data_IF_268888765191
#
_entry.id   IF_268888765191
#
_cell.length_a   1.000
_cell.length_b   1.000
_cell.length_c   1.000
_cell.angle_alpha   90.00
_cell.angle_beta   90.00
_cell.angle_gamma   90.00
#
_symmetry.space_group_name_H-M   'P 1'
#
loop_
_entity.id
_entity.type
_entity.pdbx_description
1 polymer ?
#
# COMPACT_ATOMS: atom_id res chain seq x y z
N UNK A 1 -14.53 22.29 -29.33
CA UNK A 1 -15.04 20.70 -28.93
C UNK A 1 -14.40 20.06 -27.53
N UNK A 2 -15.18 20.17 -26.59
CA UNK A 2 -14.72 19.98 -25.46
C UNK A 2 -14.29 18.26 -25.35
N UNK A 3 -12.99 18.16 -25.45
CA UNK A 3 -12.68 16.48 -25.04
C UNK A 3 -12.79 16.25 -23.78
N UNK A 4 -13.17 15.00 -23.39
CA UNK A 4 -13.16 14.31 -21.98
C UNK A 4 -11.82 14.80 -21.59
N UNK A 5 -10.45 14.89 -21.95
CA UNK A 5 -9.06 15.83 -20.84
C UNK A 5 -9.89 17.02 -20.65
N UNK A 6 -10.62 17.77 -21.01
CA UNK A 6 -10.68 18.83 -20.41
C UNK A 6 -11.65 19.11 -19.64
N UNK A 7 -12.19 17.97 -18.96
CA UNK A 7 -12.94 18.09 -17.53
C UNK A 7 -12.42 17.56 -16.65
N UNK A 8 -10.78 16.42 -16.68
CA UNK A 8 -10.05 16.39 -15.58
C UNK A 8 -9.34 18.44 -15.28
N UNK A 9 -8.84 17.74 -13.22
CA UNK A 9 -7.82 18.56 -13.51
C UNK A 9 -6.32 19.10 -13.93
N UNK A 10 -6.27 19.78 -14.88
CA UNK A 10 -5.29 19.64 -15.65
C UNK A 10 -3.96 20.01 -15.15
N UNK A 11 -3.44 20.06 -13.78
CA UNK A 11 -2.75 19.61 -12.94
C UNK A 11 -1.88 17.99 -12.95
N UNK A 12 -3.04 17.49 -13.35
CA UNK A 12 -3.17 15.82 -13.24
C UNK A 12 -2.22 15.50 -14.27
N UNK A 13 -1.89 14.39 -14.33
CA UNK A 13 -1.47 13.64 -15.88
C UNK A 13 -2.67 12.77 -16.22
N UNK A 14 -3.23 12.73 -16.75
CA UNK A 14 -4.59 11.68 -17.01
C UNK A 14 -4.15 10.46 -17.75
N UNK A 15 -2.83 10.39 -18.81
CA UNK A 15 -2.26 9.54 -19.21
C UNK A 15 -1.17 8.68 -18.62
N UNK A 16 -0.69 9.26 -17.42
CA UNK A 16 0.27 8.38 -16.38
C UNK A 16 -0.25 7.20 -16.44
N UNK A 17 1.15 5.75 -17.47
CA UNK A 17 1.18 5.23 -17.28
C UNK A 17 1.14 4.25 -15.56
N UNK A 18 0.58 3.79 -14.86
CA UNK A 18 0.04 2.62 -13.72
C UNK A 18 0.56 1.51 -14.18
N UNK A 19 1.97 1.42 -13.19
CA UNK A 19 2.41 -0.18 -13.19
C UNK A 19 1.47 -0.82 -12.25
N UNK A 20 1.86 -2.16 -13.45
CA UNK A 20 1.01 -3.29 -13.02
C UNK A 20 1.17 -4.35 -11.80
N UNK A 21 2.45 -3.74 -11.41
CA UNK A 21 3.64 -4.72 -10.62
C UNK A 21 4.28 -3.70 -9.53
N UNK A 22 4.01 -4.36 -8.15
CA UNK A 22 4.46 -3.60 -7.62
C UNK A 22 5.59 -3.98 -7.33
N UNK A 23 6.69 -2.75 -7.67
CA UNK A 23 8.38 -3.33 -7.69
C UNK A 23 8.81 -1.57 -7.10
N UNK A 24 9.85 -2.13 -5.56
CA UNK A 24 10.36 -1.52 -4.79
C UNK A 24 11.54 -0.54 -4.76
N UNK A 25 12.30 0.50 -5.65
CA UNK A 25 13.31 0.48 -5.20
C UNK A 25 13.65 2.03 -5.38
N UNK A 26 14.98 2.38 -5.51
CA UNK A 26 15.09 3.48 -4.65
C UNK A 26 15.05 4.67 -5.84
N UNK A 27 14.55 4.02 -6.79
CA UNK A 27 14.65 5.59 -8.42
C UNK A 27 12.72 5.24 -8.38
N UNK A 28 12.15 4.72 -7.45
CA UNK A 28 10.87 5.08 -7.57
C UNK A 28 10.12 5.89 -6.00
N UNK A 29 10.74 6.31 -5.57
CA UNK A 29 10.49 7.47 -4.44
C UNK A 29 9.72 8.40 -5.03
N UNK A 30 9.79 9.44 -6.20
CA UNK A 30 8.93 10.04 -6.86
C UNK A 30 7.68 9.47 -7.60
N UNK A 31 7.54 8.26 -8.02
CA UNK A 31 6.59 7.98 -8.09
C UNK A 31 5.95 7.32 -7.00
N UNK A 32 5.82 6.90 -5.91
CA UNK A 32 5.18 6.46 -4.70
C UNK A 32 4.78 7.94 -4.19
N UNK A 33 5.87 8.67 -4.36
CA UNK A 33 4.98 9.96 -3.78
C UNK A 33 3.94 10.64 -4.71
N UNK A 34 3.43 10.54 -5.87
CA UNK A 34 2.26 10.86 -7.14
C UNK A 34 1.45 9.74 -6.61
N UNK A 35 1.82 8.46 -6.34
CA UNK A 35 0.49 7.77 -5.83
C UNK A 35 0.24 7.83 -4.82
N UNK A 36 0.79 8.23 -3.66
CA UNK A 36 0.03 8.48 -2.43
C UNK A 36 -0.71 9.92 -2.33
N UNK A 37 0.14 10.68 -3.20
CA UNK A 37 -0.58 11.55 -3.13
C UNK A 37 -2.26 11.30 -3.76
N UNK A 38 -1.67 10.76 -4.72
CA UNK A 38 -3.47 10.73 -5.41
C UNK A 38 -4.26 9.60 -4.64
N UNK A 39 -4.26 9.20 -3.88
CA UNK A 39 -4.56 8.09 -3.24
C UNK A 39 -5.95 8.27 -2.41
N UNK A 40 -6.88 8.61 -2.83
CA UNK A 40 -8.32 8.45 -2.10
C UNK A 40 -8.93 7.64 -1.29
N UNK A 41 -8.90 7.79 -0.27
CA UNK A 41 -9.24 7.28 0.96
C UNK A 41 -11.12 7.39 1.03
N UNK A 42 -11.50 6.54 1.15
CA UNK A 42 -12.84 6.79 1.29
C UNK A 42 -13.73 6.01 3.08
N UNK A 43 -14.47 6.44 3.22
CA UNK A 43 -14.73 6.42 4.16
C UNK A 43 -14.66 4.49 5.04
N UNK A 44 -15.71 4.22 3.25
CA UNK A 44 -15.15 2.92 4.22
C UNK A 44 -13.62 1.89 4.16
N UNK A 45 -12.90 2.55 3.23
CA UNK A 45 -11.65 2.08 3.02
C UNK A 45 -11.03 2.39 4.36
N UNK A 46 -11.17 3.67 5.05
CA UNK A 46 -10.67 4.13 6.18
C UNK A 46 -10.83 2.88 7.40
N UNK A 47 -12.56 2.40 7.34
CA UNK A 47 -13.03 1.32 8.45
C UNK A 47 -11.96 0.46 8.46
N UNK A 48 -11.85 -0.25 7.06
CA UNK A 48 -11.44 -1.43 6.65
C UNK A 48 -9.77 -1.59 7.02
N UNK A 49 -9.02 -0.08 7.10
CA UNK A 49 -7.60 -0.02 8.06
C UNK A 49 -8.00 -0.33 9.15
N UNK A 50 -8.81 0.46 9.68
CA UNK A 50 -9.10 0.70 11.14
C UNK A 50 -8.98 -0.53 12.02
N UNK A 51 -10.34 -1.37 10.89
CA UNK A 51 -10.31 -2.99 11.61
C UNK A 51 -9.57 -3.68 11.47
N UNK A 52 -8.87 -4.14 10.17
CA UNK A 52 -7.29 -4.77 9.83
C UNK A 52 -6.43 -4.17 11.34
N UNK A 53 -5.83 -3.15 11.27
CA UNK A 53 -5.24 -2.81 12.15
C UNK A 53 -5.65 -2.98 13.62
N UNK A 54 -6.63 -3.13 14.03
CA UNK A 54 -7.17 -3.45 15.63
C UNK A 54 -7.14 -4.98 15.60
N UNK A 55 -7.28 -5.84 14.50
CA UNK A 55 -7.22 -7.16 14.81
C UNK A 55 -5.70 -7.86 14.47
N UNK A 56 -4.58 -7.07 13.71
CA UNK A 56 -3.12 -6.98 13.97
C UNK A 56 -2.59 -7.03 15.42
N UNK A 57 -3.34 -5.81 16.09
CA UNK A 57 -2.92 -5.32 17.37
C UNK A 57 -3.31 -6.58 18.20
N UNK A 58 -4.73 -7.08 18.27
CA UNK A 58 -5.01 -8.26 19.05
C UNK A 58 -4.06 -9.23 18.75
N UNK A 59 -3.45 -9.96 17.61
CA UNK A 59 -2.82 -10.84 17.32
C UNK A 59 -1.59 -10.83 17.38
N UNK A 60 -0.70 -9.92 17.63
CA UNK A 60 0.08 -9.65 18.03
C UNK A 60 0.44 -9.72 19.51
N UNK A 61 -0.49 -8.97 20.18
CA UNK A 61 -0.55 -8.94 21.61
C UNK A 61 -0.80 -10.02 22.20
N UNK A 62 -1.52 -11.38 21.70
CA UNK A 62 -1.90 -12.60 22.19
C UNK A 62 -0.56 -13.76 22.24
N UNK A 63 0.92 -13.45 21.70
CA UNK A 63 2.14 -14.07 21.83
C UNK A 63 2.30 -13.96 20.43
N UNK A 64 2.07 -14.16 19.76
CA UNK A 64 2.34 -14.64 17.93
C UNK A 64 2.39 -16.17 17.85
N UNK A 65 1.87 -16.88 18.33
CA UNK A 65 1.66 -18.48 18.47
C UNK A 65 0.86 -18.67 17.51
N UNK A 66 -0.08 -17.54 16.97
CA UNK A 66 -0.90 -17.69 15.84
C UNK A 66 -0.26 -17.28 14.51
N UNK A 67 -0.07 -17.68 13.74
CA UNK A 67 0.86 -16.98 12.42
C UNK A 67 -0.73 -16.29 11.90
N UNK A 68 -0.43 -15.03 11.38
CA UNK A 68 -1.42 -14.05 10.98
C UNK A 68 -1.19 -13.94 9.33
N UNK A 69 -2.07 -14.38 8.78
CA UNK A 69 -2.35 -14.50 7.86
C UNK A 69 -3.50 -12.94 6.92
N UNK A 70 -2.99 -12.02 6.05
CA UNK A 70 -4.33 -11.01 5.54
C UNK A 70 -4.82 -11.08 4.34
N UNK A 71 -5.47 -11.98 4.20
CA UNK A 71 -6.27 -12.22 2.68
C UNK A 71 -6.91 -11.33 2.41
N UNK A 72 -6.52 -10.08 1.33
CA UNK A 72 -7.09 -9.11 0.59
C UNK A 72 -8.01 -9.66 -0.74
N UNK A 73 -9.23 -9.47 -0.50
CA UNK A 73 -9.58 -9.79 -1.54
C UNK A 73 -11.09 -8.64 -2.27
N UNK A 74 -11.90 -9.04 -3.65
CA UNK A 74 -12.50 -7.70 -3.81
C UNK A 74 -12.28 -7.81 -5.26
N UNK A 75 -13.22 -6.97 -5.81
CA UNK A 75 -13.26 -6.97 -7.98
C UNK A 75 -11.74 -6.63 -8.14
N UNK A 76 -12.18 -6.63 -9.49
CA UNK A 76 -10.63 -6.32 -10.55
C UNK A 76 -10.74 -4.45 -10.25
N UNK A 77 -10.06 -3.63 -10.00
CA UNK A 77 -9.86 -2.70 -9.55
C UNK A 77 -10.36 -2.06 -8.35
N UNK A 78 -10.47 -2.64 -7.47
CA UNK A 78 -11.04 -2.08 -6.37
C UNK A 78 -10.39 -1.36 -5.79
N UNK A 79 -9.08 -1.37 -5.75
CA UNK A 79 -7.57 -1.07 -4.75
C UNK A 79 -6.90 -1.67 -4.11
N UNK A 80 -7.45 -3.15 -4.29
CA UNK A 80 -6.63 -3.83 -3.59
C UNK A 80 -5.24 -4.18 -2.82
N UNK A 81 -4.26 -3.88 -4.46
CA UNK A 81 -3.35 -3.54 -4.19
C UNK A 81 -2.33 -2.33 -3.32
N UNK A 82 -3.37 -1.07 -3.86
CA UNK A 82 -2.64 -0.12 -3.55
C UNK A 82 -2.90 0.14 -1.55
N UNK A 83 -4.14 -0.78 -1.19
CA UNK A 83 -4.71 -1.09 -0.03
C UNK A 83 -3.06 -1.75 1.00
N UNK A 84 -2.68 -3.03 0.47
CA UNK A 84 -1.96 -4.06 0.69
C UNK A 84 -0.72 -3.05 1.11
N UNK A 85 -0.10 -2.66 -0.61
CA UNK A 85 1.09 -2.15 -0.78
C UNK A 85 0.91 -0.81 0.59
N UNK A 86 0.29 0.17 0.83
CA UNK A 86 0.64 1.60 1.70
C UNK A 86 0.50 0.97 2.66
N UNK A 87 -0.21 0.07 3.26
CA UNK A 87 -0.59 -0.98 4.60
C UNK A 87 0.66 -1.37 4.85
N UNK A 88 1.34 -2.00 4.09
CA UNK A 88 3.12 -2.63 4.66
C UNK A 88 4.43 -1.74 4.70
N UNK A 89 3.96 -0.76 3.58
CA UNK A 89 5.05 0.44 3.61
C UNK A 89 4.62 1.37 4.76
N UNK A 90 4.10 1.50 5.37
CA UNK A 90 3.76 2.06 6.56
C UNK A 90 4.21 2.01 8.03
N UNK A 91 4.12 0.21 7.52
CA UNK A 91 4.87 -0.34 9.01
C UNK A 91 6.89 -0.49 8.66
N UNK A 92 7.62 -0.25 7.34
CA UNK A 92 8.63 0.02 7.61
C UNK A 92 9.30 1.37 7.95
N UNK A 93 9.40 1.27 8.63
CA UNK A 93 10.56 3.02 9.19
C UNK A 93 11.60 3.36 7.78
N UNK A 94 12.31 2.51 7.49
CA UNK A 94 13.25 2.74 6.53
C UNK A 94 12.70 3.78 4.89
N UNK A 95 11.44 3.32 5.02
CA UNK A 95 10.34 3.96 3.48
C UNK A 95 10.19 5.02 3.91
N UNK A 96 11.17 6.17 3.10
CA UNK A 96 10.93 7.94 3.30
C UNK A 96 10.03 8.25 2.01
N UNK A 97 9.75 9.54 1.83
CA UNK A 97 9.48 10.56 0.57
C UNK A 97 9.97 11.80 1.30
N UNK A 98 10.65 12.26 0.30
CA UNK A 98 11.25 13.32 0.75
C UNK A 98 11.75 13.47 2.44
N UNK A 99 12.59 12.50 3.03
CA UNK A 99 13.15 12.65 4.14
C UNK A 99 11.97 12.21 5.22
N UNK A 100 10.61 11.96 5.17
CA UNK A 100 9.52 11.59 5.98
C UNK A 100 9.17 10.58 5.42
N UNK A 101 9.06 9.99 6.59
CA UNK A 101 8.50 8.58 7.00
C UNK A 101 7.22 7.94 6.19
N UNK A 102 7.04 6.95 5.00
CA UNK A 102 5.63 7.15 4.13
C UNK A 102 4.64 6.47 5.23
N UNK A 103 4.73 6.43 6.51
CA UNK A 103 4.06 6.63 7.39
C UNK A 103 3.13 7.90 7.96
N UNK A 104 3.25 8.79 7.35
CA UNK A 104 2.75 10.32 7.54
C UNK A 104 2.08 10.49 6.31
N UNK A 105 2.60 10.26 5.83
CA UNK A 105 1.97 10.41 3.83
C UNK A 105 0.64 9.88 4.00
N UNK A 106 0.87 7.90 4.67
CA UNK A 106 -0.70 7.43 4.28
C UNK A 106 -1.68 8.02 5.91
N UNK A 107 -1.04 8.91 6.70
CA UNK A 107 -1.83 9.01 7.39
C UNK A 107 -2.44 10.71 7.57
N UNK A 108 -1.78 11.35 6.15
CA UNK A 108 -2.68 12.38 5.64
C UNK A 108 -3.91 11.93 4.97
N UNK A 109 -4.24 10.67 4.33
CA UNK A 109 -4.95 10.25 3.53
C UNK A 109 -6.21 10.29 4.66
N UNK A 110 -5.88 9.80 5.88
CA UNK A 110 -6.92 9.66 6.64
C UNK A 110 -7.93 10.59 7.37
N UNK A 111 -8.95 10.19 7.32
CA UNK A 111 -9.51 11.51 7.82
C UNK A 111 -9.84 11.57 9.25
N UNK A 112 -10.18 10.38 10.30
CA UNK A 112 -10.07 9.96 11.75
C UNK A 112 -8.59 10.36 12.03
N UNK A 113 -9.06 10.90 13.10
CA UNK A 113 -7.97 10.97 14.10
C UNK A 113 -7.57 9.64 14.85
N UNK A 114 -8.66 8.69 15.10
CA UNK A 114 -8.30 7.37 15.85
C UNK A 114 -7.76 6.36 14.73
N UNK A 115 -8.22 6.08 13.45
CA UNK A 115 -7.20 5.70 12.70
C UNK A 115 -5.42 5.87 12.58
N UNK A 116 -5.42 7.34 12.44
CA UNK A 116 -4.20 7.56 12.73
C UNK A 116 -3.12 7.76 13.58
N UNK A 117 -4.13 7.72 14.91
CA UNK A 117 -3.29 7.35 16.15
C UNK A 117 -3.29 5.75 16.13
N UNK A 118 -4.08 5.06 15.57
CA UNK A 118 -4.03 3.49 15.76
C UNK A 118 -2.78 2.80 14.84
N UNK A 119 -2.76 3.34 13.12
CA UNK A 119 -1.34 2.99 12.78
C UNK A 119 -0.50 3.77 13.40
N UNK A 120 -0.04 4.80 13.96
CA UNK A 120 1.10 5.18 14.48
C UNK A 120 1.44 4.30 15.55
N UNK A 121 0.34 3.81 16.59
CA UNK A 121 0.38 2.79 17.65
C UNK A 121 1.03 1.41 17.16
N UNK A 122 0.29 0.96 16.30
CA UNK A 122 0.71 -0.81 15.93
C UNK A 122 2.18 -0.42 15.19
N UNK A 123 2.19 0.63 13.97
CA UNK A 123 3.63 0.66 13.90
C UNK A 123 4.96 1.05 14.28
N UNK A 124 4.75 1.60 15.58
CA UNK A 124 5.62 1.75 16.29
C UNK A 124 5.93 0.87 17.66
N UNK A 125 5.10 -0.32 17.57
CA UNK A 125 4.69 -1.45 18.69
C UNK A 125 5.26 -2.55 17.40
N UNK A 126 5.45 -2.40 16.64
CA UNK A 126 5.58 -3.65 15.57
C UNK A 126 6.52 -3.28 14.11
N UNK A 127 7.58 -2.67 14.45
CA UNK A 127 8.53 -2.67 12.93
C UNK A 127 8.56 -3.50 12.50
N UNK A 128 8.59 -3.71 10.77
CA UNK A 128 9.03 -4.54 10.33
C UNK A 128 9.40 -4.17 8.49
N UNK A 129 10.30 -5.12 8.57
CA UNK A 129 10.88 -4.83 6.95
C UNK A 129 9.83 -5.44 5.57
N UNK A 130 9.69 -4.88 4.87
CA UNK A 130 8.80 -5.34 3.78
C UNK A 130 9.04 -6.01 2.86
N UNK A 131 8.62 -6.69 2.47
CA UNK A 131 9.08 -7.75 1.01
C UNK A 131 7.54 -8.02 0.22
N UNK A 132 7.83 -7.21 -0.98
CA UNK A 132 6.32 -7.07 -1.84
C UNK A 132 6.81 -8.33 -3.19
N UNK A 133 6.14 -9.13 -3.20
CA UNK A 133 6.00 -10.24 -4.22
C UNK A 133 5.28 -10.30 -5.21
N UNK A 134 5.05 -10.59 -6.61
CA UNK A 134 4.23 -10.65 -7.14
C UNK A 134 4.48 -12.40 -7.92
N UNK A 135 3.70 -13.21 -7.42
CA UNK A 135 3.58 -14.58 -7.78
C UNK A 135 3.79 -14.59 -9.15
N UNK A 136 2.76 -13.72 -9.50
CA UNK A 136 2.85 -13.91 -11.21
C UNK A 136 3.71 -14.02 -12.14
N UNK A 137 4.69 -13.02 -11.81
CA UNK A 137 6.07 -12.78 -11.96
C UNK A 137 7.63 -13.80 -12.00
N UNK A 138 7.13 -14.44 -10.49
CA UNK A 138 8.03 -15.56 -10.37
C UNK A 138 7.74 -16.54 -10.38
N UNK A 139 6.43 -17.26 -10.69
CA UNK A 139 5.76 -18.30 -11.48
C UNK A 139 6.24 -18.58 -13.18
N UNK A 140 6.79 -17.65 -14.01
CA UNK A 140 6.82 -17.10 -14.97
C UNK A 140 8.53 -17.32 -14.78
N UNK A 141 9.42 -16.34 -14.36
CA UNK A 141 10.47 -16.78 -14.07
C UNK A 141 11.03 -18.55 -13.40
N UNK A 142 10.17 -18.97 -12.81
CA UNK A 142 10.41 -20.43 -12.43
C UNK A 142 10.26 -21.45 -13.74
N UNK A 143 9.27 -21.15 -14.20
CA UNK A 143 8.92 -22.29 -15.79
C UNK A 143 9.92 -22.07 -16.61
N UNK A 144 11.06 -21.14 -16.86
CA UNK A 144 11.83 -20.58 -17.64
C UNK A 144 13.06 -21.45 -17.30
N UNK A 145 13.49 -21.75 -16.07
CA UNK A 145 14.19 -22.56 -15.82
C UNK A 145 14.25 -23.63 -15.44
N UNK A 146 13.11 -24.16 -15.89
CA UNK A 146 12.73 -25.16 -15.61
C UNK A 146 12.94 -26.42 -17.15
N UNK A 147 13.04 -25.53 -18.03
CA UNK A 147 12.76 -25.39 -19.51
C UNK A 147 14.04 -25.65 -20.08
N UNK A 148 15.01 -25.52 -19.65
CA UNK A 148 16.46 -25.35 -20.10
C UNK A 148 17.62 -26.72 -19.18
N UNK A 149 16.42 -27.46 -18.68
CA UNK A 149 17.13 -29.06 -17.99
C UNK A 149 16.75 -30.22 -19.37
#
# INVERSE_FOLDING_TARGET
MTIIKDIFEQSRDINRTIEKVITYGASQEHRLKSEISEYVVTESIEQQFNDLLLKMQTAMESGGENEVGVWVSGFYGSGKSSFTKYLGLAFDESITIDGVPFINHLKDRFHKQTTKSLLTTVAKRFPASVVLLDLASEMLAGATMADVS
#
